data_IF_225469042254
#
_entry.id   IF_225469042254
#
_cell.length_a   1.000
_cell.length_b   1.000
_cell.length_c   1.000
_cell.angle_alpha   90.00
_cell.angle_beta   90.00
_cell.angle_gamma   90.00
#
_symmetry.space_group_name_H-M   'P 1'
#
loop_
_entity.id
_entity.type
_entity.pdbx_description
1 polymer ?
#
# COMPACT_ATOMS: atom_id res chain seq x y z
N UNK A 1 12.39 0.35 -40.76
CA UNK A 1 11.09 0.58 -40.07
C UNK A 1 11.21 0.44 -38.76
N UNK A 2 12.23 0.91 -37.69
CA UNK A 2 13.14 0.78 -36.67
C UNK A 2 12.67 0.90 -35.07
N UNK A 3 11.60 -0.15 -34.94
CA UNK A 3 10.67 -0.37 -33.40
C UNK A 3 11.51 0.40 -32.31
N UNK A 4 11.65 1.40 -31.69
CA UNK A 4 11.75 2.25 -30.43
C UNK A 4 11.37 1.01 -29.33
N UNK A 5 12.02 0.31 -28.63
CA UNK A 5 11.86 -0.45 -27.57
C UNK A 5 11.78 0.63 -26.03
N UNK A 6 10.87 1.08 -25.98
CA UNK A 6 10.16 1.95 -24.47
C UNK A 6 10.50 0.81 -23.41
N UNK A 7 11.99 0.90 -22.35
CA UNK A 7 11.77 0.10 -21.23
C UNK A 7 11.35 0.94 -20.25
N UNK A 8 10.71 0.70 -19.56
CA UNK A 8 10.34 0.55 -17.75
C UNK A 8 11.54 0.68 -17.30
N UNK A 9 11.22 1.57 -16.70
CA UNK A 9 12.63 1.64 -15.59
C UNK A 9 12.40 0.87 -13.94
N UNK A 10 12.79 0.02 -13.51
CA UNK A 10 13.45 -0.16 -12.64
C UNK A 10 14.03 0.52 -12.05
N UNK A 11 14.40 1.20 -10.71
CA UNK A 11 15.22 1.56 -9.69
C UNK A 11 16.28 0.92 -9.43
N UNK A 12 17.15 -0.05 -10.76
CA UNK A 12 18.48 -0.16 -10.43
C UNK A 12 19.87 0.78 -10.31
N UNK A 13 20.33 1.12 -9.28
CA UNK A 13 21.20 1.31 -8.68
C UNK A 13 22.47 0.99 -10.26
N UNK A 14 22.44 1.70 -11.60
CA UNK A 14 23.85 1.16 -11.96
C UNK A 14 24.32 2.12 -11.66
N UNK A 15 25.97 1.57 -10.98
CA UNK A 15 27.24 2.17 -11.03
C UNK A 15 27.89 2.47 -12.93
N UNK A 16 27.95 3.19 -13.20
CA UNK A 16 28.79 3.64 -14.42
C UNK A 16 29.94 3.44 -13.99
N UNK A 17 31.13 1.83 -14.46
CA UNK A 17 32.09 2.02 -14.27
C UNK A 17 32.76 2.87 -15.86
N UNK A 18 33.21 3.85 -15.21
CA UNK A 18 34.35 4.13 -16.98
C UNK A 18 35.15 3.32 -16.94
N UNK A 19 35.70 2.76 -18.01
CA UNK A 19 36.74 2.20 -18.57
C UNK A 19 37.43 3.60 -19.43
N UNK A 20 38.99 3.61 -18.80
CA UNK A 20 39.50 4.23 -19.48
C UNK A 20 40.74 3.65 -19.41
N UNK A 21 41.80 3.33 -20.76
CA UNK A 21 42.92 2.77 -20.98
C UNK A 21 44.27 3.35 -20.32
N UNK A 22 44.97 2.52 -19.92
CA UNK A 22 46.39 2.32 -19.86
C UNK A 22 47.15 3.42 -19.59
N UNK A 23 47.94 3.72 -18.95
CA UNK A 23 49.58 3.42 -19.23
C UNK A 23 50.46 3.50 -17.95
N UNK A 24 51.44 2.66 -17.72
CA UNK A 24 52.55 1.89 -16.90
C UNK A 24 53.35 3.20 -16.58
N UNK A 25 53.72 2.87 -15.01
CA UNK A 25 54.93 3.01 -14.10
C UNK A 25 54.99 3.02 -13.05
N UNK A 26 56.14 2.03 -12.75
CA UNK A 26 56.26 1.48 -11.77
C UNK A 26 56.72 1.69 -9.92
N UNK A 27 55.94 1.07 -8.90
CA UNK A 27 56.86 0.77 -7.53
C UNK A 27 56.61 2.14 -6.53
N UNK A 28 56.63 1.73 -5.24
CA UNK A 28 56.78 0.69 -4.55
C UNK A 28 55.68 0.52 -3.60
N UNK A 29 54.48 0.07 -2.87
CA UNK A 29 53.97 -0.30 -1.38
C UNK A 29 55.12 0.65 -0.10
N UNK A 30 54.09 0.89 0.81
CA UNK A 30 53.34 0.54 2.21
C UNK A 30 52.38 0.58 2.97
N UNK A 31 52.17 -0.43 3.04
CA UNK A 31 51.38 -0.99 4.52
C UNK A 31 50.11 -0.32 5.05
N UNK A 32 48.97 -1.16 5.17
CA UNK A 32 47.78 -0.77 5.94
C UNK A 32 47.23 0.11 6.90
N UNK A 33 46.32 0.63 6.88
CA UNK A 33 45.51 0.26 7.74
C UNK A 33 44.01 0.72 7.96
N UNK A 34 43.34 -0.47 8.62
CA UNK A 34 42.15 -0.05 9.11
C UNK A 34 40.77 0.20 8.25
N UNK A 35 39.95 -0.83 8.41
CA UNK A 35 38.07 -0.85 8.06
C UNK A 35 37.88 0.15 9.22
N UNK A 36 36.27 0.56 9.46
CA UNK A 36 35.45 0.22 10.33
C UNK A 36 34.33 0.00 9.43
N UNK A 37 34.05 -1.42 9.74
CA UNK A 37 32.30 -1.76 9.36
C UNK A 37 31.73 -1.16 10.25
N UNK A 38 30.63 -0.52 9.59
CA UNK A 38 29.12 0.04 10.12
C UNK A 38 28.43 -0.92 10.24
N UNK A 39 28.09 -1.44 11.32
CA UNK A 39 27.33 -2.46 11.56
C UNK A 39 25.73 -1.42 12.15
N UNK A 40 24.65 -1.65 10.89
CA UNK A 40 24.06 -0.93 11.75
C UNK A 40 22.95 -1.66 13.37
N UNK A 41 22.45 -1.13 13.67
CA UNK A 41 22.13 -1.48 15.44
C UNK A 41 20.80 -2.39 15.44
N UNK A 42 21.04 -3.34 15.61
CA UNK A 42 19.60 -4.28 15.67
C UNK A 42 19.15 -3.61 16.86
N UNK A 43 17.44 -3.35 16.81
CA UNK A 43 16.68 -3.13 17.71
C UNK A 43 16.18 -4.84 18.68
N UNK A 44 16.46 -4.78 19.72
CA UNK A 44 16.16 -5.62 20.91
C UNK A 44 15.62 -5.02 21.58
N UNK A 45 13.36 -5.26 21.19
CA UNK A 45 12.63 -4.97 21.90
C UNK A 45 12.43 -5.93 23.56
N UNK A 46 12.65 -5.91 24.17
CA UNK A 46 11.93 -6.63 25.93
C UNK A 46 10.43 -6.27 25.86
N UNK A 47 9.51 -7.31 26.21
CA UNK A 47 8.46 -6.69 26.95
C UNK A 47 8.52 -6.58 28.21
N UNK A 48 7.66 -5.62 28.79
CA UNK A 48 7.46 -5.40 30.18
C UNK A 48 6.35 -6.34 30.61
N UNK A 49 6.26 -7.22 31.65
CA UNK A 49 4.92 -7.31 32.02
C UNK A 49 4.40 -6.43 33.23
N UNK A 50 2.93 -6.07 32.81
CA UNK A 50 2.57 -5.93 33.74
C UNK A 50 0.51 -7.01 33.95
N UNK A 51 1.38 -7.63 35.26
CA UNK A 51 0.06 -7.99 36.09
C UNK A 51 -0.30 -7.13 36.78
N UNK A 52 -1.94 -7.32 36.70
CA UNK A 52 -3.07 -7.04 37.62
C UNK A 52 -3.94 -8.13 37.43
N UNK A 53 -3.89 -9.16 39.14
CA UNK A 53 -4.75 -9.94 38.88
C UNK A 53 -6.02 -9.01 39.92
N UNK A 54 -7.43 -9.32 40.14
CA UNK A 54 -8.25 -9.30 41.45
C UNK A 54 -9.80 -10.17 41.00
N UNK A 55 -9.66 -11.15 41.49
CA UNK A 55 -9.89 -12.21 42.26
C UNK A 55 -11.95 -11.67 42.72
N UNK A 56 -12.55 -12.95 42.68
CA UNK A 56 -13.83 -13.64 43.04
C UNK A 56 -15.03 -11.95 43.11
N UNK A 57 -16.00 -13.24 43.25
CA UNK A 57 -17.86 -12.79 43.71
C UNK A 57 -18.43 -14.08 43.16
N UNK A 58 -18.48 -15.19 43.35
CA UNK A 58 -20.08 -15.67 43.56
C UNK A 58 -21.16 -15.14 44.25
N UNK A 59 -22.17 -15.85 43.71
CA UNK A 59 -23.50 -14.98 44.01
C UNK A 59 -24.60 -16.46 43.41
N UNK A 60 -25.04 -17.84 43.66
CA UNK A 60 -26.11 -18.40 43.58
C UNK A 60 -27.42 -17.91 44.02
N UNK A 61 -28.09 -17.92 43.07
CA UNK A 61 -29.49 -18.95 43.46
C UNK A 61 -30.46 -18.86 41.95
N UNK A 62 -30.59 -20.27 41.83
CA UNK A 62 -32.46 -20.56 41.10
C UNK A 62 -33.18 -20.53 42.53
N UNK A 63 -34.29 -21.12 41.69
CA UNK A 63 -35.20 -21.78 40.90
C UNK A 63 -36.53 -21.02 40.32
N UNK A 64 -37.02 -21.90 39.32
CA UNK A 64 -38.38 -22.15 38.74
C UNK A 64 -39.68 -21.40 38.64
N UNK A 65 -39.95 -21.34 37.49
CA UNK A 65 -41.34 -21.47 37.21
C UNK A 65 -41.77 -21.19 36.19
N UNK A 66 -43.04 -22.77 36.03
CA UNK A 66 -43.44 -23.06 34.95
C UNK A 66 -44.57 -22.29 34.12
N UNK A 67 -44.65 -22.29 32.77
CA UNK A 67 -45.89 -23.09 32.20
C UNK A 67 -45.99 -22.30 30.70
N UNK A 68 -46.18 -23.45 30.00
CA UNK A 68 -46.47 -22.76 28.82
C UNK A 68 -47.87 -22.23 27.86
N UNK A 69 -48.30 -22.51 26.98
CA UNK A 69 -47.96 -22.28 25.71
C UNK A 69 -49.51 -21.14 24.50
N UNK A 70 -49.03 -20.03 24.15
CA UNK A 70 -49.84 -19.68 22.96
C UNK A 70 -49.89 -18.45 22.45
N UNK A 71 -49.63 -18.97 21.03
CA UNK A 71 -49.45 -17.72 19.92
C UNK A 71 -49.24 -16.99 18.82
N UNK A 72 -49.05 -17.43 17.55
CA UNK A 72 -48.59 -17.29 16.59
C UNK A 72 -48.73 -15.33 16.10
N UNK A 73 -47.49 -14.49 15.85
CA UNK A 73 -47.98 -13.46 15.08
C UNK A 73 -46.71 -13.25 14.10
N UNK A 74 -46.82 -13.50 13.06
CA UNK A 74 -45.64 -13.54 12.30
C UNK A 74 -45.68 -11.36 12.05
N UNK A 75 -44.38 -11.18 12.61
CA UNK A 75 -43.99 -9.80 12.41
C UNK A 75 -43.27 -9.49 11.30
N UNK A 76 -43.20 -9.87 10.18
CA UNK A 76 -41.63 -8.64 9.64
C UNK A 76 -41.79 -7.61 9.85
N UNK A 77 -41.41 -7.46 10.24
CA UNK A 77 -40.83 -6.06 10.50
C UNK A 77 -39.98 -5.91 9.28
N UNK A 78 -40.27 -4.86 9.02
CA UNK A 78 -39.50 -3.77 7.73
C UNK A 78 -37.94 -4.09 7.78
N UNK A 79 -37.37 -5.00 6.99
CA UNK A 79 -35.50 -4.99 7.39
C UNK A 79 -35.45 -3.27 6.84
N UNK A 80 -35.14 -2.49 7.48
CA UNK A 80 -34.53 -1.33 7.24
C UNK A 80 -33.20 -1.34 6.31
N UNK A 81 -33.43 -0.95 5.33
CA UNK A 81 -32.84 -0.92 4.06
C UNK A 81 -32.30 0.66 4.13
N UNK A 82 -31.22 0.57 5.21
CA UNK A 82 -29.94 1.14 5.35
C UNK A 82 -28.94 1.16 4.20
N UNK A 83 -29.58 2.16 3.72
CA UNK A 83 -28.56 2.52 2.07
C UNK A 83 -27.39 2.01 2.51
N UNK A 84 -26.19 1.20 1.65
CA UNK A 84 -24.92 0.80 1.50
C UNK A 84 -24.62 2.15 1.90
N UNK A 85 -23.60 2.56 2.90
CA UNK A 85 -22.70 3.63 2.92
C UNK A 85 -21.96 3.64 1.58
N UNK A 86 -22.41 4.88 0.86
CA UNK A 86 -21.33 5.03 -0.16
C UNK A 86 -20.30 4.90 -0.18
N UNK A 87 -19.04 4.16 -0.41
CA UNK A 87 -17.58 3.98 -0.13
C UNK A 87 -17.16 5.38 -0.50
N UNK A 88 -16.23 5.93 -0.10
CA UNK A 88 -15.34 7.33 0.16
C UNK A 88 -14.19 7.12 -1.17
N UNK A 89 -14.99 8.25 -2.16
CA UNK A 89 -14.16 8.75 -3.49
C UNK A 89 -13.25 9.92 -3.04
N UNK A 90 -12.45 9.73 -2.97
CA UNK A 90 -11.65 11.30 -3.13
C UNK A 90 -11.71 11.77 -4.71
N UNK A 91 -11.61 12.94 -4.15
CA UNK A 91 -11.80 14.15 -5.66
C UNK A 91 -10.59 14.34 -6.26
N UNK A 92 -10.54 15.10 -7.11
CA UNK A 92 -8.74 15.59 -7.95
C UNK A 92 -8.97 17.03 -7.27
N UNK A 93 -7.27 17.40 -6.80
CA UNK A 93 -7.06 18.14 -6.24
C UNK A 93 -6.44 18.04 -4.62
N UNK A 94 -7.33 16.64 -4.00
CA UNK A 94 -7.53 16.43 -2.33
C UNK A 94 -6.00 16.15 -2.10
N UNK A 95 -5.72 17.23 -0.78
CA UNK A 95 -4.22 17.14 -0.20
C UNK A 95 -4.48 15.71 0.10
N UNK A 96 -3.28 15.46 0.68
CA UNK A 96 -2.43 14.23 1.26
C UNK A 96 -1.54 13.99 2.03
N UNK A 97 -0.95 12.76 3.14
CA UNK A 97 -0.27 12.76 3.10
C UNK A 97 0.49 10.91 2.97
N UNK A 98 1.77 10.79 2.66
CA UNK A 98 2.19 9.08 2.36
C UNK A 98 2.72 8.80 3.78
N UNK A 99 3.33 8.51 4.28
CA UNK A 99 3.99 7.83 5.44
C UNK A 99 4.05 6.31 5.67
N UNK A 100 4.78 5.83 5.63
CA UNK A 100 5.14 4.48 5.43
C UNK A 100 6.03 4.21 6.39
N UNK A 101 7.19 4.50 6.86
CA UNK A 101 8.12 4.72 7.82
C UNK A 101 7.95 5.48 8.80
N UNK A 102 8.33 5.25 10.38
CA UNK A 102 8.21 5.83 11.55
C UNK A 102 6.71 5.98 12.24
N UNK A 103 6.58 6.65 13.37
CA UNK A 103 5.26 7.12 14.00
C UNK A 103 4.61 8.25 12.83
N UNK A 104 3.47 8.31 12.34
CA UNK A 104 2.42 8.69 11.95
C UNK A 104 2.40 10.14 12.71
N UNK A 105 2.99 11.62 11.66
CA UNK A 105 3.11 12.51 11.99
C UNK A 105 1.36 13.21 12.12
N UNK A 106 0.59 13.09 12.89
CA UNK A 106 -0.47 13.46 12.90
C UNK A 106 -1.04 15.10 13.18
N UNK A 107 0.18 15.70 13.11
CA UNK A 107 0.15 17.33 12.60
C UNK A 107 -0.28 17.96 11.49
N UNK A 108 0.32 16.83 10.49
CA UNK A 108 0.17 17.43 8.98
C UNK A 108 -1.38 17.97 8.63
N UNK A 109 -1.58 18.94 8.16
CA UNK A 109 -2.86 19.72 8.19
C UNK A 109 -3.48 19.02 6.60
N UNK A 110 -3.99 17.56 6.15
CA UNK A 110 -4.23 17.41 5.09
C UNK A 110 -5.91 16.29 5.63
N UNK A 111 -6.50 16.07 4.43
CA UNK A 111 -8.07 15.87 4.69
C UNK A 111 -7.62 13.91 4.51
N UNK A 112 -6.40 13.72 3.88
CA UNK A 112 -6.65 12.09 3.36
C UNK A 112 -4.56 11.48 4.29
N UNK A 113 -4.91 10.88 4.75
CA UNK A 113 -3.66 9.77 5.30
C UNK A 113 -3.75 8.67 4.71
N UNK A 114 -2.25 8.38 3.89
CA UNK A 114 -1.58 7.08 3.53
C UNK A 114 -0.82 6.75 4.17
N UNK A 115 -1.02 5.43 5.20
CA UNK A 115 -0.74 4.57 5.96
C UNK A 115 0.08 3.19 6.02
N UNK A 116 1.13 2.74 6.43
CA UNK A 116 1.01 0.87 6.76
C UNK A 116 -0.04 0.42 7.43
N UNK A 117 -0.70 -0.46 6.99
CA UNK A 117 -1.46 -0.98 7.05
C UNK A 117 -1.24 -1.68 8.80
N UNK A 118 -0.08 -2.65 8.64
CA UNK A 118 0.59 -3.91 9.93
C UNK A 118 1.35 -2.40 10.98
N UNK A 119 1.94 -1.76 10.49
CA UNK A 119 2.70 -1.03 11.39
C UNK A 119 1.49 -0.02 12.20
N UNK A 120 0.32 0.08 11.85
CA UNK A 120 -0.50 1.06 12.54
C UNK A 120 -1.70 0.54 13.42
N UNK A 121 -2.00 0.74 14.35
CA UNK A 121 -2.67 -0.07 15.14
C UNK A 121 -4.55 1.26 14.74
N UNK A 122 -5.41 -0.01 15.78
CA UNK A 122 -7.03 0.88 14.89
C UNK A 122 -6.99 2.05 15.72
N UNK A 123 -6.40 2.25 16.87
CA UNK A 123 -5.92 3.37 18.00
C UNK A 123 -5.42 4.68 17.00
N UNK A 124 -4.34 4.28 16.39
CA UNK A 124 -4.23 5.22 15.34
C UNK A 124 -4.84 5.94 13.91
N UNK A 125 -5.93 5.05 13.81
CA UNK A 125 -6.57 5.47 12.39
C UNK A 125 -7.94 6.26 13.43
N UNK A 126 -8.62 5.74 14.56
CA UNK A 126 -9.06 6.49 15.34
C UNK A 126 -9.09 7.87 15.37
N UNK A 127 -7.55 8.17 15.85
CA UNK A 127 -7.08 9.50 15.98
C UNK A 127 -7.13 10.40 15.26
N UNK A 128 -6.45 9.85 14.15
CA UNK A 128 -7.02 10.67 12.27
C UNK A 128 -8.45 10.97 12.41
N UNK A 129 -9.23 10.03 12.56
CA UNK A 129 -10.54 9.86 11.84
C UNK A 129 -11.38 11.11 13.15
N UNK A 130 -10.74 11.12 14.18
CA UNK A 130 -11.03 12.51 15.45
C UNK A 130 -10.66 13.95 15.13
N UNK A 131 -9.86 13.68 14.07
CA UNK A 131 -9.60 15.27 13.17
C UNK A 131 -9.89 15.31 12.03
N UNK A 132 -10.94 14.31 11.47
CA UNK A 132 -11.55 14.32 10.65
C UNK A 132 -11.22 14.38 9.51
N UNK A 133 -10.04 13.52 9.42
CA UNK A 133 -8.98 12.50 8.27
C UNK A 133 -9.59 11.31 8.21
N UNK A 134 -9.81 11.43 6.45
CA UNK A 134 -9.67 9.69 6.24
C UNK A 134 -8.18 9.05 6.18
N UNK A 135 -8.69 7.42 5.99
CA UNK A 135 -7.07 7.02 6.20
C UNK A 135 -7.40 5.84 5.35
N UNK A 136 -6.67 6.07 4.30
CA UNK A 136 -6.10 4.67 3.33
C UNK A 136 -5.03 3.49 4.07
N UNK A 137 -4.90 2.21 3.94
CA UNK A 137 -4.40 1.23 4.48
C UNK A 137 -3.18 0.88 3.21
N UNK A 138 -2.25 1.31 3.27
CA UNK A 138 -1.15 0.74 2.72
C UNK A 138 -1.12 -0.89 2.84
N UNK A 139 -0.73 -2.20 1.94
CA UNK A 139 -0.29 -3.22 2.18
C UNK A 139 0.15 -3.72 0.60
N UNK A 140 1.06 -4.23 0.88
CA UNK A 140 2.05 -5.09 -0.09
C UNK A 140 0.77 -5.93 -0.47
N UNK A 141 0.42 -6.45 -2.07
CA UNK A 141 -0.18 -7.26 -2.15
C UNK A 141 0.77 -7.62 -3.39
N UNK A 142 1.68 -7.56 -4.08
CA UNK A 142 2.12 -7.86 -5.15
C UNK A 142 3.72 -8.77 -4.96
N UNK A 143 3.86 -8.56 -3.75
CA UNK A 143 5.21 -8.89 -3.09
C UNK A 143 4.60 -9.45 -1.94
N UNK A 144 5.74 -10.98 -1.67
CA UNK A 144 6.15 -11.27 -0.20
C UNK A 144 7.01 -10.51 0.47
N UNK A 145 6.45 -10.23 1.35
CA UNK A 145 7.90 -9.32 2.95
C UNK A 145 8.11 -10.45 3.86
N UNK A 146 9.62 -10.93 4.30
CA UNK A 146 9.71 -11.50 5.40
C UNK A 146 9.45 -11.00 6.71
N UNK A 147 9.00 -9.76 6.86
CA UNK A 147 9.20 -9.10 8.27
C UNK A 147 7.38 -9.07 8.35
N UNK A 148 6.51 -9.16 7.59
CA UNK A 148 5.26 -9.41 8.01
C UNK A 148 4.99 -10.45 8.62
N UNK A 149 3.75 -9.84 9.64
CA UNK A 149 3.43 -11.02 10.43
C UNK A 149 2.90 -12.24 10.51
N UNK A 150 2.33 -12.04 8.55
CA UNK A 150 1.61 -13.29 7.67
C UNK A 150 2.50 -13.60 6.62
N UNK A 151 3.51 -13.45 7.03
CA UNK A 151 4.59 -14.04 5.92
C UNK A 151 4.99 -15.39 5.96
N UNK A 152 4.51 -16.73 7.47
CA UNK A 152 4.45 -17.72 7.23
C UNK A 152 3.43 -18.31 6.18
N UNK A 153 2.11 -17.68 6.13
CA UNK A 153 0.94 -18.44 5.46
C UNK A 153 1.59 -18.24 3.96
N UNK A 154 2.28 -17.78 3.17
CA UNK A 154 2.42 -17.94 2.30
C UNK A 154 3.10 -19.06 1.91
N UNK A 155 2.85 -20.03 0.56
CA UNK A 155 3.59 -20.99 -0.04
C UNK A 155 4.55 -20.62 -0.60
N UNK A 156 5.90 -21.31 -0.55
CA UNK A 156 7.16 -21.36 -1.00
C UNK A 156 7.42 -21.01 -2.37
N UNK A 157 6.26 -21.99 -2.71
CA UNK A 157 6.43 -22.04 -4.52
C UNK A 157 5.74 -20.27 -5.32
N UNK A 158 4.78 -19.52 -4.22
CA UNK A 158 4.37 -18.44 -4.41
C UNK A 158 6.01 -17.93 -5.03
N UNK A 159 6.70 -17.45 -3.96
CA UNK A 159 7.81 -16.79 -3.90
C UNK A 159 8.44 -16.56 -4.99
N UNK A 160 8.63 -15.63 -5.99
CA UNK A 160 9.52 -15.43 -7.13
C UNK A 160 10.66 -15.23 -6.72
N UNK A 161 11.21 -13.91 -8.16
CA UNK A 161 12.42 -13.40 -7.62
C UNK A 161 12.63 -11.94 -6.87
N UNK A 162 13.67 -11.83 -6.32
CA UNK A 162 13.81 -10.14 -5.28
C UNK A 162 13.19 -9.08 -6.29
N UNK A 163 12.37 -8.13 -5.41
CA UNK A 163 11.76 -7.13 -6.29
C UNK A 163 12.34 -5.86 -6.10
N UNK A 164 13.78 -6.19 -5.73
CA UNK A 164 14.65 -4.89 -5.37
C UNK A 164 14.79 -4.16 -4.20
N UNK A 165 13.86 -4.53 -2.96
CA UNK A 165 13.83 -4.22 -1.63
C UNK A 165 14.46 -5.58 -0.77
N UNK A 166 14.90 -5.48 0.27
CA UNK A 166 15.34 -6.34 0.99
C UNK A 166 14.35 -6.83 1.57
N UNK A 167 14.80 -8.53 1.69
CA UNK A 167 13.85 -9.12 2.23
C UNK A 167 12.10 -9.64 1.56
N UNK A 168 12.25 -8.79 0.42
CA UNK A 168 10.75 -8.82 -0.24
C UNK A 168 10.71 -9.77 -1.96
N UNK A 169 10.17 -10.84 -1.91
CA UNK A 169 10.09 -11.57 -3.27
C UNK A 169 8.94 -11.26 -4.22
N UNK A 170 8.88 -10.91 -5.13
CA UNK A 170 7.44 -10.66 -6.30
C UNK A 170 6.68 -12.20 -5.56
N UNK A 171 5.29 -11.79 -6.14
CA UNK A 171 4.16 -13.22 -5.75
C UNK A 171 4.01 -13.63 -7.26
N UNK A 172 3.48 -14.74 -7.28
CA UNK A 172 3.17 -15.75 -8.34
C UNK A 172 1.84 -14.91 -8.49
N UNK A 173 1.15 -14.09 -9.39
CA UNK A 173 -0.40 -13.62 -9.26
C UNK A 173 -1.26 -14.60 -10.39
N UNK A 174 -0.50 -15.10 -11.16
CA UNK A 174 -1.64 -16.27 -11.34
C UNK A 174 -2.56 -17.32 -10.27
N UNK A 175 -1.83 -17.35 -8.98
CA UNK A 175 -2.45 -18.68 -8.28
C UNK A 175 -3.21 -17.80 -7.36
N UNK A 176 -4.41 -17.17 -7.92
CA UNK A 176 -5.44 -16.58 -7.42
C UNK A 176 -6.35 -17.13 -6.56
N UNK A 177 -6.58 -18.55 -6.61
CA UNK A 177 -6.85 -19.70 -5.56
C UNK A 177 -6.18 -19.95 -4.35
N UNK A 178 -4.90 -19.34 -4.53
CA UNK A 178 -4.22 -19.09 -3.35
C UNK A 178 -3.98 -17.56 -2.71
N UNK A 179 -3.63 -16.52 -3.46
CA UNK A 179 -3.67 -15.47 -3.02
C UNK A 179 -5.07 -14.78 -2.40
N UNK A 180 -5.84 -14.99 -3.24
CA UNK A 180 -7.39 -14.51 -2.63
C UNK A 180 -7.56 -14.67 -1.39
N UNK A 181 -7.74 -15.50 -0.36
CA UNK A 181 -8.00 -15.72 0.65
C UNK A 181 -6.46 -14.92 1.63
N UNK A 182 -5.67 -14.95 1.29
CA UNK A 182 -4.45 -14.24 1.86
C UNK A 182 -4.98 -13.03 1.89
N UNK A 183 -5.04 -12.29 1.08
CA UNK A 183 -5.51 -10.68 0.64
C UNK A 183 -6.39 -10.50 1.17
N UNK A 184 -7.60 -11.23 1.16
CA UNK A 184 -9.14 -11.20 1.65
C UNK A 184 -8.72 -10.91 3.65
N UNK A 185 -7.34 -11.81 4.04
CA UNK A 185 -7.33 -11.37 5.62
C UNK A 185 -6.72 -9.60 5.60
N UNK A 186 -5.69 -9.87 4.56
CA UNK A 186 -4.90 -8.32 4.92
C UNK A 186 -6.02 -6.65 4.82
N UNK A 187 -6.55 -7.28 3.57
CA UNK A 187 -8.06 -6.17 3.60
C UNK A 187 -9.00 -6.05 4.57
N UNK A 188 -9.28 -7.51 5.36
CA UNK A 188 -10.04 -7.35 6.32
C UNK A 188 -9.17 -6.54 7.72
N UNK A 189 -8.31 -6.89 7.68
CA UNK A 189 -6.91 -6.45 8.61
C UNK A 189 -7.19 -5.03 8.71
N UNK A 190 -7.41 -4.34 7.55
CA UNK A 190 -7.62 -3.02 7.63
C UNK A 190 -8.72 -2.47 7.92
N UNK A 191 -10.12 -3.41 7.47
CA UNK A 191 -10.69 -3.10 7.72
C UNK A 191 -11.69 -2.90 9.26
N UNK A 192 -10.85 -3.90 9.66
CA UNK A 192 -11.36 -4.03 11.52
C UNK A 192 -10.47 -3.21 12.22
N UNK A 193 -9.25 -2.29 11.35
CA UNK A 193 -8.36 -1.18 12.29
C UNK A 193 -9.30 -0.17 12.08
N UNK A 194 -10.38 -0.26 10.81
CA UNK A 194 -11.35 1.08 10.59
C UNK A 194 -11.01 1.98 9.61
N UNK A 195 -9.97 1.70 8.85
CA UNK A 195 -9.69 2.46 7.30
C UNK A 195 -10.81 2.25 6.45
N UNK A 196 -10.19 3.70 5.62
CA UNK A 196 -11.81 4.32 5.08
C UNK A 196 -11.45 3.49 3.15
N UNK A 197 -10.18 2.97 2.72
CA UNK A 197 -9.42 2.36 1.82
C UNK A 197 -8.47 1.41 1.93
N UNK A 198 -7.84 1.17 0.82
CA UNK A 198 -7.07 0.05 0.70
C UNK A 198 -6.03 0.62 -0.41
N UNK A 199 -4.40 0.71 -0.65
CA UNK A 199 -3.65 0.86 -1.31
C UNK A 199 -2.89 -0.38 -1.44
N UNK A 200 -3.70 -1.27 -2.27
CA UNK A 200 -2.33 -2.41 -2.61
C UNK A 200 -1.29 -1.98 -3.23
N UNK A 201 -0.31 -2.54 -3.03
CA UNK A 201 1.14 -1.80 -3.57
C UNK A 201 1.53 -3.28 -4.79
N UNK A 202 2.68 -2.30 -5.33
CA UNK A 202 3.07 -4.00 -6.53
C UNK A 202 2.39 -4.63 -7.74
N UNK A 203 1.50 -3.85 -8.09
CA UNK A 203 -0.23 -4.14 -8.70
C UNK A 203 0.09 -4.16 -10.70
N UNK A 204 1.68 -4.30 -10.68
CA UNK A 204 2.05 -4.29 -12.19
C UNK A 204 3.56 -4.74 -12.60
N UNK A 205 3.11 -6.18 -11.85
CA UNK A 205 4.42 -7.62 -11.66
C UNK A 205 4.56 -7.85 -13.01
N UNK A 206 3.93 -7.81 -13.77
CA UNK A 206 3.43 -8.63 -15.66
C UNK A 206 4.76 -7.69 -16.43
N UNK A 207 5.21 -6.19 -15.69
CA UNK A 207 6.47 -5.76 -16.40
C UNK A 207 7.66 -5.83 -16.25
N UNK A 208 7.78 -6.53 -14.57
CA UNK A 208 8.57 -7.15 -14.08
C UNK A 208 9.16 -8.44 -13.94
N UNK A 209 10.99 -8.19 -13.27
CA UNK A 209 11.66 -9.84 -13.68
C UNK A 209 10.94 -10.28 -12.23
N UNK A 210 9.85 -11.10 -12.32
CA UNK A 210 9.38 -11.53 -11.01
C UNK A 210 9.81 -13.10 -11.05
N UNK A 211 10.42 -13.76 -11.75
CA UNK A 211 10.35 -14.72 -12.00
C UNK A 211 9.69 -15.89 -12.55
N UNK A 212 8.02 -15.69 -13.13
CA UNK A 212 6.93 -15.87 -13.26
C UNK A 212 6.70 -15.39 -14.83
N UNK A 213 6.48 -16.52 -15.58
CA UNK A 213 5.91 -15.66 -16.81
C UNK A 213 4.72 -15.23 -16.78
N UNK A 214 4.86 -13.61 -16.06
CA UNK A 214 3.52 -12.95 -16.02
C UNK A 214 2.81 -12.49 -17.30
N UNK A 215 1.47 -12.15 -17.25
CA UNK A 215 1.14 -11.48 -18.76
C UNK A 215 0.07 -10.18 -17.92
N UNK A 216 -0.06 -9.44 -19.08
CA UNK A 216 -1.48 -8.08 -18.72
C UNK A 216 -2.48 -8.82 -17.96
N UNK A 217 -2.87 -9.89 -18.95
CA UNK A 217 -4.08 -10.67 -18.53
C UNK A 217 -4.14 -10.67 -17.24
N UNK A 218 -3.14 -11.79 -16.77
CA UNK A 218 -2.87 -12.55 -15.35
C UNK A 218 -2.80 -11.33 -14.76
N UNK A 219 -2.60 -9.92 -14.62
CA UNK A 219 -2.38 -8.37 -13.67
C UNK A 219 -3.77 -8.02 -13.25
N UNK A 220 -4.66 -8.13 -14.76
CA UNK A 220 -5.72 -7.44 -14.92
C UNK A 220 -6.72 -8.29 -13.86
N UNK A 221 -6.80 -9.58 -13.77
CA UNK A 221 -7.40 -10.54 -13.35
C UNK A 221 -7.16 -10.44 -11.69
N UNK A 222 -5.50 -10.00 -10.98
CA UNK A 222 -5.49 -10.13 -9.85
C UNK A 222 -5.63 -8.79 -9.42
N UNK A 223 -5.51 -7.56 -10.16
CA UNK A 223 -6.06 -6.03 -9.44
C UNK A 223 -7.38 -6.26 -9.58
N UNK A 224 -8.11 -6.64 -10.41
CA UNK A 224 -9.75 -6.84 -10.26
C UNK A 224 -10.31 -7.96 -9.25
N UNK A 225 -9.23 -8.94 -8.94
CA UNK A 225 -9.74 -9.80 -7.47
C UNK A 225 -9.71 -8.40 -6.23
N UNK A 226 -8.47 -7.74 -5.79
CA UNK A 226 -8.19 -7.04 -4.92
C UNK A 226 -8.98 -5.72 -4.78
N UNK A 227 -9.41 -5.19 -5.99
CA UNK A 227 -10.79 -4.40 -5.88
C UNK A 227 -12.51 -4.87 -5.60
N UNK A 228 -12.40 -5.90 -6.19
CA UNK A 228 -13.68 -6.72 -5.49
C UNK A 228 -13.33 -6.85 -3.70
N UNK A 229 -12.46 -7.69 -3.56
CA UNK A 229 -12.06 -7.88 -2.13
C UNK A 229 -12.27 -6.53 -1.06
N UNK A 230 -11.84 -5.43 -1.65
CA UNK A 230 -11.92 -3.85 -0.75
C UNK A 230 -13.50 -3.72 -0.82
N UNK A 231 -14.29 -3.78 -2.14
CA UNK A 231 -15.51 -3.19 -2.36
C UNK A 231 -15.96 -4.02 -1.36
N UNK A 232 -16.22 -5.45 -1.07
CA UNK A 232 -16.85 -6.60 -0.77
C UNK A 232 -17.22 -6.04 0.96
N UNK A 233 -16.03 -5.33 1.26
CA UNK A 233 -15.86 -5.06 2.40
C UNK A 233 -15.75 -3.41 3.07
N UNK A 234 -16.86 -2.72 2.12
CA UNK A 234 -17.30 -1.30 1.91
C UNK A 234 -15.96 -0.18 1.92
N UNK A 235 -14.38 -0.87 1.62
CA UNK A 235 -13.37 -0.21 1.58
C UNK A 235 -13.55 0.62 0.19
N UNK A 236 -13.15 2.05 -0.28
CA UNK A 236 -12.64 1.97 -1.40
C UNK A 236 -11.17 1.33 -1.40
N UNK A 237 -10.65 1.65 -2.87
CA UNK A 237 -9.84 1.05 -3.23
C UNK A 237 -8.71 2.28 -4.39
N UNK A 238 -7.28 2.00 -4.35
CA UNK A 238 -6.41 2.66 -5.29
C UNK A 238 -5.91 1.88 -6.15
N UNK A 239 -5.46 2.12 -7.45
CA UNK A 239 -4.85 1.29 -8.29
C UNK A 239 -3.59 2.55 -8.37
N UNK A 240 -2.09 1.40 -7.78
CA UNK A 240 -0.95 1.37 -7.59
C UNK A 240 -0.22 1.40 -9.03
N UNK A 241 -0.11 2.78 -9.57
CA UNK A 241 0.70 2.65 -11.08
C UNK A 241 0.22 2.04 -11.90
N UNK A 242 0.85 1.46 -12.71
CA UNK A 242 0.08 0.26 -13.51
C UNK A 242 -0.67 0.92 -14.64
N UNK A 243 0.20 1.62 -15.20
CA UNK A 243 -0.03 2.81 -16.22
C UNK A 243 -1.24 2.29 -17.08
N UNK A 244 -0.03 1.00 -17.87
CA UNK A 244 -0.99 0.73 -19.27
C UNK A 244 -2.18 0.07 -18.86
N UNK A 245 -2.64 -0.38 -18.12
CA UNK A 245 -3.98 -1.08 -17.87
C UNK A 245 -4.85 -0.18 -16.99
N UNK A 246 -4.62 1.39 -16.98
CA UNK A 246 -5.70 2.04 -16.81
C UNK A 246 -6.76 2.25 -17.54
N UNK A 247 -6.76 2.34 -18.77
CA UNK A 247 -8.00 2.00 -19.99
C UNK A 247 -9.22 1.02 -18.84
N UNK A 248 -8.75 0.13 -18.89
CA UNK A 248 -9.27 -1.15 -18.07
C UNK A 248 -9.77 -1.41 -16.83
N UNK A 249 -9.07 -0.59 -15.91
CA UNK A 249 -9.11 -0.79 -14.34
C UNK A 249 -9.99 0.81 -13.95
N UNK A 250 -9.99 1.71 -14.31
CA UNK A 250 -10.55 2.86 -13.76
C UNK A 250 -11.68 2.63 -13.64
N UNK A 251 -11.96 2.00 -14.07
CA UNK A 251 -13.75 1.37 -13.57
C UNK A 251 -13.84 1.02 -12.07
N UNK A 252 -12.88 -0.22 -12.24
CA UNK A 252 -12.61 -0.57 -10.71
C UNK A 252 -12.39 -0.03 -9.35
N UNK A 253 -11.47 0.83 -9.87
CA UNK A 253 -10.98 1.57 -8.69
C UNK A 253 -11.52 2.64 -8.23
N UNK A 254 -11.59 3.09 -7.29
CA UNK A 254 -11.79 4.84 -6.27
C UNK A 254 -11.13 5.79 -6.61
N UNK A 255 -9.57 5.38 -6.89
CA UNK A 255 -8.72 6.74 -7.00
C UNK A 255 -7.91 6.12 -7.09
N UNK A 256 -6.13 6.36 -8.09
CA UNK A 256 -4.92 6.05 -8.24
C UNK A 256 -4.34 6.89 -7.47
N UNK A 257 -2.81 5.64 -6.86
CA UNK A 257 -1.58 6.52 -6.41
C UNK A 257 -0.60 6.32 -7.37
N UNK A 258 0.26 6.83 -7.75
CA UNK A 258 1.26 7.29 -8.98
C UNK A 258 2.70 7.60 -8.09
N UNK A 259 3.52 7.13 -8.66
CA UNK A 259 5.15 7.56 -8.86
C UNK A 259 6.03 8.00 -9.93
N UNK A 260 6.39 8.92 -9.83
CA UNK A 260 7.35 9.15 -10.96
C UNK A 260 6.98 9.46 -12.21
N UNK A 261 5.79 9.50 -12.35
CA UNK A 261 4.88 10.20 -13.86
C UNK A 261 5.69 11.23 -14.21
N UNK A 262 5.93 12.16 -13.70
CA UNK A 262 6.52 13.18 -14.21
C UNK A 262 8.49 13.20 -14.64
N UNK A 263 9.09 12.62 -14.09
CA UNK A 263 10.29 11.91 -13.89
C UNK A 263 10.02 11.24 -15.43
N UNK A 264 9.61 10.54 -15.79
CA UNK A 264 9.38 9.62 -16.95
C UNK A 264 8.09 10.35 -17.87
N UNK A 265 7.93 11.51 -17.58
CA UNK A 265 7.02 11.72 -18.73
C UNK A 265 5.35 11.29 -19.14
N UNK A 266 4.95 10.71 -18.27
CA UNK A 266 3.71 10.24 -18.48
C UNK A 266 2.62 10.14 -17.41
N UNK A 267 2.47 11.63 -17.15
CA UNK A 267 1.62 11.40 -16.18
C UNK A 267 0.13 12.15 -17.08
N UNK A 268 0.27 11.57 -18.00
CA UNK A 268 -1.23 12.20 -19.29
C UNK A 268 -1.81 10.93 -19.11
N UNK A 269 -1.40 9.86 -18.87
CA UNK A 269 -1.78 8.48 -18.85
C UNK A 269 -2.69 8.47 -17.25
N UNK A 270 -2.85 9.29 -16.39
CA UNK A 270 -3.36 8.82 -15.34
C UNK A 270 -5.23 10.00 -15.61
N UNK A 271 -4.66 10.69 -17.02
CA UNK A 271 -6.28 11.77 -16.72
C UNK A 271 -7.39 10.84 -17.03
N UNK A 272 -7.67 9.70 -17.34
CA UNK A 272 -8.98 8.66 -17.21
C UNK A 272 -9.66 8.93 -15.58
N UNK A 273 -8.39 8.57 -14.67
CA UNK A 273 -9.12 8.61 -13.31
C UNK A 273 -9.91 10.52 -12.95
N UNK A 274 -9.04 11.57 -13.73
CA UNK A 274 -9.09 12.83 -12.83
C UNK A 274 -10.47 12.95 -14.17
N UNK A 275 -10.60 12.62 -15.03
CA UNK A 275 -11.89 12.53 -15.92
C UNK A 275 -13.32 12.36 -15.25
N UNK A 276 -13.03 11.40 -14.51
CA UNK A 276 -14.00 10.18 -13.62
C UNK A 276 -14.32 11.12 -12.13
N UNK A 277 -13.66 12.49 -12.39
CA UNK A 277 -13.50 13.01 -10.85
C UNK A 277 -13.15 11.67 -9.75
N UNK A 278 -12.25 11.00 -10.18
CA UNK A 278 -11.34 10.24 -8.72
C UNK A 278 -9.95 10.94 -8.88
N UNK A 279 -9.19 11.18 -7.14
CA UNK A 279 -8.24 11.53 -6.99
C UNK A 279 -6.93 10.64 -7.94
N UNK A 280 -5.92 11.29 -8.02
CA UNK A 280 -4.80 10.91 -8.41
C UNK A 280 -3.74 11.40 -7.36
N UNK A 281 -3.44 10.29 -6.27
CA UNK A 281 -2.14 10.65 -5.32
C UNK A 281 -0.72 10.47 -5.97
N UNK A 282 0.16 11.44 -6.11
CA UNK A 282 1.24 11.64 -6.95
C UNK A 282 2.36 11.97 -6.06
N UNK A 283 3.45 11.02 -6.28
CA UNK A 283 4.37 11.79 -5.60
C UNK A 283 5.87 11.72 -6.53
N UNK A 284 6.80 12.53 -6.53
CA UNK A 284 8.15 12.38 -7.22
C UNK A 284 8.96 12.08 -5.89
N UNK A 285 10.23 11.37 -6.46
CA UNK A 285 11.24 11.29 -5.48
C UNK A 285 12.77 12.62 -5.80
N UNK A 286 13.07 12.20 -7.04
CA UNK A 286 14.17 13.01 -7.65
C UNK A 286 14.24 14.47 -7.85
N UNK A 287 12.79 14.76 -9.03
CA UNK A 287 12.33 16.19 -9.18
C UNK A 287 12.38 16.94 -7.96
N UNK A 288 12.78 17.52 -8.11
CA UNK A 288 12.00 19.38 -7.37
C UNK A 288 10.94 19.88 -7.63
N UNK A 289 9.90 20.30 -6.42
CA UNK A 289 8.31 20.93 -6.81
C UNK A 289 8.48 21.72 -7.82
N UNK A 290 9.21 22.55 -8.50
CA UNK A 290 9.31 23.30 -9.32
C UNK A 290 9.32 23.03 -11.15
N UNK A 291 9.96 21.85 -11.10
CA UNK A 291 9.91 20.85 -12.59
C UNK A 291 8.63 20.57 -12.70
N UNK A 292 7.61 19.99 -11.75
CA UNK A 292 6.54 19.15 -11.91
C UNK A 292 4.98 19.52 -11.26
N UNK A 293 4.99 20.23 -10.09
CA UNK A 293 3.69 20.69 -9.94
C UNK A 293 2.89 21.72 -10.32
N UNK A 294 3.74 22.33 -11.64
CA UNK A 294 2.81 23.50 -12.69
C UNK A 294 2.25 22.87 -13.24
N UNK A 295 2.76 21.32 -13.92
CA UNK A 295 2.02 20.53 -14.91
C UNK A 295 0.88 19.54 -14.19
N UNK A 296 1.37 18.89 -13.01
CA UNK A 296 0.89 18.12 -11.81
C UNK A 296 -0.74 19.04 -11.85
N UNK A 297 -0.71 20.17 -11.36
CA UNK A 297 -1.80 20.89 -11.09
C UNK A 297 -3.31 21.23 -12.29
N UNK A 298 -2.43 21.52 -13.44
CA UNK A 298 -3.03 21.62 -14.65
C UNK A 298 -3.77 20.04 -14.89
N UNK A 299 -3.04 18.98 -14.60
CA UNK A 299 -3.54 17.66 -14.80
C UNK A 299 -4.48 17.17 -13.86
N UNK A 300 -4.82 18.09 -12.76
CA UNK A 300 -5.48 17.91 -11.03
C UNK A 300 -4.71 16.93 -10.90
N UNK A 301 -3.70 16.34 -10.68
CA UNK A 301 -3.05 15.86 -9.75
C UNK A 301 -3.15 16.21 -7.91
N UNK A 302 -3.09 15.20 -7.17
CA UNK A 302 -2.57 15.62 -6.46
C UNK A 302 -1.22 15.62 -5.41
N UNK A 303 -0.08 16.13 -5.68
CA UNK A 303 1.17 16.00 -6.19
C UNK A 303 2.11 16.46 -4.47
N UNK A 304 3.00 15.75 -4.53
CA UNK A 304 3.81 16.31 -3.50
C UNK A 304 5.46 15.68 -3.74
N UNK A 305 6.58 16.18 -3.76
CA UNK A 305 7.61 15.15 -3.56
C UNK A 305 7.39 14.96 -2.19
N UNK A 306 8.58 13.34 -1.91
CA UNK A 306 8.97 12.83 -0.99
C UNK A 306 10.20 12.19 -1.22
N UNK A 307 10.97 11.75 0.61
CA UNK A 307 11.80 11.07 0.64
C UNK A 307 11.70 9.54 -0.42
N UNK A 308 12.39 9.10 -0.45
CA UNK A 308 12.06 7.18 -0.96
C UNK A 308 12.59 6.55 -0.04
N UNK A 309 12.53 6.90 1.69
CA UNK A 309 12.05 6.43 2.47
C UNK A 309 10.38 6.46 3.41
N UNK A 310 9.84 7.27 2.51
CA UNK A 310 8.48 7.79 2.77
C UNK A 310 8.34 7.82 4.61
N UNK A 311 9.21 8.79 5.28
CA UNK A 311 8.74 9.29 6.99
C UNK A 311 8.43 10.53 6.18
N UNK A 312 7.64 11.45 7.39
CA UNK A 312 6.63 12.15 7.58
C UNK A 312 7.25 13.48 6.98
N UNK A 313 8.11 13.73 6.29
CA UNK A 313 8.34 15.12 5.49
C UNK A 313 8.13 14.51 3.92
N UNK A 314 7.29 15.72 3.85
CA UNK A 314 7.09 16.04 2.54
C UNK A 314 7.31 17.57 1.71
N UNK A 315 7.09 18.07 0.83
CA UNK A 315 7.06 19.01 0.00
C UNK A 315 5.63 18.73 -1.19
N UNK A 316 4.74 19.40 -1.06
CA UNK A 316 3.37 19.56 -1.19
C UNK A 316 3.69 20.71 -2.81
N UNK A 317 2.79 20.12 -3.68
CA UNK A 317 2.84 21.31 -4.79
C UNK A 317 1.31 21.94 -4.27
#
# INVERSE_FOLDING_TARGET
MTGRRVGAGLLGLALLGLAGCSTTDDGPDPEESGTPSSAAPGRTGTPDPDEDADEDGEGRTDPSGTADPSESADSHGPGTNRPASRRWRPRPGTRWQWQLDGRVDMSVDVPVYDIDGFENSAKTVAGLHARGRKVICYINAGAWEKFRPDQADFPKELLGENNGWAGERWLDIRRLDVLEPLMAARIEMCRKKGFDAVEPDLTEGYRNTTGFPLTAAHQLDFNRMLAKLAHDRGLAVGLKNDLDQIPELVGDFDFAVNEECAQFGECDRLAPFVRRDKAVFHVEYALAPDAFCRDAKRLGLSSMRKRLDLDSWRKPC
#
